data_IF_925988981855
#
_entry.id   IF_925988981855
#
_cell.length_a   1.000
_cell.length_b   1.000
_cell.length_c   1.000
_cell.angle_alpha   90.00
_cell.angle_beta   90.00
_cell.angle_gamma   90.00
#
_symmetry.space_group_name_H-M   'P 1'
#
loop_
_entity.id
_entity.type
_entity.pdbx_description
1 polymer ?
2 polymer ?
3 water ?
#
# COMPACT_ATOMS: atom_id res chain seq x y z
N UNK A 1 -8.74 -33.31 -7.92
CA UNK A 1 -7.44 -33.93 -7.68
C UNK A 1 -6.41 -32.87 -7.33
N UNK A 2 -5.83 -32.22 -8.35
CA UNK A 2 -4.79 -31.21 -8.22
C UNK A 2 -5.28 -29.84 -8.69
N UNK A 3 -4.74 -28.75 -8.14
CA UNK A 3 -5.06 -27.43 -8.72
C UNK A 3 -4.22 -27.14 -9.96
N UNK A 4 -4.85 -26.52 -10.95
CA UNK A 4 -4.17 -26.03 -12.12
C UNK A 4 -3.45 -24.71 -11.80
N UNK A 5 -2.56 -24.30 -12.71
CA UNK A 5 -1.95 -22.97 -12.53
C UNK A 5 -3.02 -21.89 -12.48
N UNK A 6 -4.08 -22.06 -13.26
CA UNK A 6 -5.15 -21.05 -13.28
C UNK A 6 -5.92 -21.03 -11.95
N UNK A 7 -6.16 -22.21 -11.38
CA UNK A 7 -6.77 -22.26 -10.06
C UNK A 7 -5.89 -21.58 -9.02
N UNK A 8 -4.58 -21.79 -9.11
CA UNK A 8 -3.69 -21.25 -8.09
C UNK A 8 -3.53 -19.74 -8.24
N UNK A 9 -3.46 -19.25 -9.48
CA UNK A 9 -3.44 -17.79 -9.65
C UNK A 9 -4.74 -17.18 -9.14
N UNK A 10 -5.85 -17.88 -9.35
CA UNK A 10 -7.14 -17.40 -8.87
C UNK A 10 -7.17 -17.38 -7.35
N UNK A 11 -6.70 -18.45 -6.71
CA UNK A 11 -6.59 -18.48 -5.25
C UNK A 11 -5.71 -17.35 -4.75
N UNK A 12 -4.55 -17.15 -5.37
CA UNK A 12 -3.66 -16.09 -4.92
C UNK A 12 -4.31 -14.72 -5.03
N UNK A 13 -5.03 -14.49 -6.14
CA UNK A 13 -5.71 -13.22 -6.35
C UNK A 13 -6.73 -12.97 -5.24
N UNK A 14 -7.55 -13.98 -4.92
CA UNK A 14 -8.49 -13.82 -3.81
C UNK A 14 -7.77 -13.59 -2.49
N UNK A 15 -6.68 -14.33 -2.25
CA UNK A 15 -5.89 -14.10 -1.04
C UNK A 15 -5.30 -12.70 -1.03
N UNK A 16 -4.83 -12.21 -2.18
CA UNK A 16 -4.29 -10.86 -2.25
C UNK A 16 -5.34 -9.84 -1.83
N UNK A 17 -6.54 -9.92 -2.40
CA UNK A 17 -7.60 -8.99 -2.02
C UNK A 17 -7.98 -9.18 -0.56
N UNK A 18 -7.78 -10.39 -0.02
CA UNK A 18 -8.04 -10.59 1.39
C UNK A 18 -6.95 -10.10 2.31
N UNK A 19 -5.97 -9.35 1.79
CA UNK A 19 -4.80 -8.91 2.56
C UNK A 19 -4.06 -10.09 3.18
N UNK A 20 -4.11 -11.25 2.53
CA UNK A 20 -3.35 -12.42 2.95
C UNK A 20 -2.13 -12.57 2.03
N UNK A 21 -1.20 -11.63 2.18
CA UNK A 21 -0.16 -11.45 1.18
C UNK A 21 0.87 -12.58 1.13
N UNK A 22 1.37 -13.08 2.28
CA UNK A 22 2.29 -14.23 2.21
C UNK A 22 1.64 -15.48 1.65
N UNK A 23 0.38 -15.71 2.02
CA UNK A 23 -0.36 -16.84 1.47
C UNK A 23 -0.59 -16.65 -0.02
N UNK A 24 -0.90 -15.43 -0.44
CA UNK A 24 -1.05 -15.15 -1.87
C UNK A 24 0.25 -15.42 -2.63
N UNK A 25 1.38 -14.99 -2.07
CA UNK A 25 2.65 -15.17 -2.78
C UNK A 25 2.98 -16.65 -2.96
N UNK A 26 2.65 -17.47 -1.96
CA UNK A 26 2.85 -18.92 -2.08
C UNK A 26 1.98 -19.52 -3.18
N UNK A 27 0.72 -19.08 -3.29
CA UNK A 27 -0.12 -19.53 -4.39
C UNK A 27 0.49 -19.19 -5.74
N UNK A 28 1.00 -17.96 -5.90
CA UNK A 28 1.63 -17.60 -7.17
C UNK A 28 2.87 -18.45 -7.43
N UNK A 29 3.63 -18.76 -6.37
CA UNK A 29 4.79 -19.62 -6.52
C UNK A 29 4.41 -21.01 -7.00
N UNK A 30 3.30 -21.54 -6.51
CA UNK A 30 2.79 -22.81 -6.98
C UNK A 30 2.32 -22.72 -8.43
N UNK A 31 1.74 -21.59 -8.83
CA UNK A 31 1.39 -21.40 -10.24
C UNK A 31 2.64 -21.41 -11.12
N UNK A 32 3.70 -20.72 -10.68
CA UNK A 32 4.97 -20.71 -11.39
C UNK A 32 5.51 -22.13 -11.55
N UNK A 33 5.40 -22.94 -10.49
CA UNK A 33 5.86 -24.32 -10.59
C UNK A 33 5.17 -25.04 -11.74
N UNK A 34 3.86 -24.84 -11.86
CA UNK A 34 3.10 -25.52 -12.89
C UNK A 34 3.32 -24.92 -14.27
N UNK A 35 3.61 -23.63 -14.37
CA UNK A 35 3.98 -23.02 -15.65
C UNK A 35 4.90 -21.86 -15.39
N UNK A 36 6.21 -22.05 -15.53
CA UNK A 36 7.18 -21.01 -15.20
C UNK A 36 7.39 -19.96 -16.28
N UNK A 37 6.59 -19.98 -17.35
CA UNK A 37 6.77 -19.04 -18.46
C UNK A 37 5.72 -17.93 -18.48
N UNK A 38 4.95 -17.76 -17.41
CA UNK A 38 3.89 -16.75 -17.32
C UNK A 38 4.46 -15.56 -16.56
N UNK A 39 4.69 -14.44 -17.25
CA UNK A 39 5.20 -13.27 -16.55
C UNK A 39 4.24 -12.78 -15.46
N UNK A 40 2.93 -12.90 -15.69
CA UNK A 40 1.95 -12.34 -14.75
C UNK A 40 2.03 -13.03 -13.38
N UNK A 41 2.37 -14.32 -13.34
CA UNK A 41 2.55 -14.96 -12.02
C UNK A 41 3.66 -14.25 -11.24
N UNK A 42 4.71 -13.82 -11.93
CA UNK A 42 5.84 -13.18 -11.26
C UNK A 42 5.54 -11.74 -10.88
N UNK A 43 4.80 -11.00 -11.72
CA UNK A 43 4.48 -9.63 -11.33
C UNK A 43 3.45 -9.61 -10.22
N UNK A 44 2.48 -10.51 -10.27
CA UNK A 44 1.58 -10.71 -9.14
C UNK A 44 2.36 -11.02 -7.86
N UNK A 45 3.31 -11.96 -7.92
CA UNK A 45 4.03 -12.27 -6.69
C UNK A 45 4.90 -11.09 -6.26
N UNK A 46 5.49 -10.38 -7.23
CA UNK A 46 6.24 -9.17 -6.90
C UNK A 46 5.40 -8.19 -6.08
N UNK A 47 4.11 -8.04 -6.41
CA UNK A 47 3.30 -7.07 -5.69
C UNK A 47 2.98 -7.54 -4.27
N UNK A 48 2.80 -8.85 -4.08
CA UNK A 48 2.73 -9.40 -2.72
C UNK A 48 3.97 -9.04 -1.93
N UNK A 49 5.15 -9.29 -2.51
CA UNK A 49 6.41 -9.03 -1.82
C UNK A 49 6.55 -7.55 -1.47
N UNK A 50 6.04 -6.68 -2.33
CA UNK A 50 6.00 -5.25 -2.02
C UNK A 50 5.17 -4.96 -0.77
N UNK A 51 3.99 -5.58 -0.68
CA UNK A 51 3.11 -5.38 0.46
C UNK A 51 3.71 -5.92 1.75
N UNK A 52 4.59 -6.91 1.64
CA UNK A 52 5.29 -7.57 2.73
C UNK A 52 6.63 -6.92 3.05
N UNK A 53 7.02 -5.86 2.33
CA UNK A 53 8.28 -5.12 2.50
C UNK A 53 9.50 -5.92 2.08
N UNK A 54 9.32 -7.03 1.37
CA UNK A 54 10.43 -7.84 0.90
C UNK A 54 10.84 -7.36 -0.50
N UNK A 55 11.44 -6.16 -0.50
CA UNK A 55 11.72 -5.47 -1.76
C UNK A 55 12.70 -6.26 -2.62
N UNK A 56 13.72 -6.85 -2.01
CA UNK A 56 14.72 -7.58 -2.79
C UNK A 56 14.09 -8.77 -3.52
N UNK A 57 13.15 -9.46 -2.87
CA UNK A 57 12.42 -10.51 -3.55
C UNK A 57 11.52 -9.94 -4.65
N UNK A 58 10.89 -8.80 -4.39
CA UNK A 58 10.03 -8.15 -5.39
C UNK A 58 10.84 -7.75 -6.62
N UNK A 59 12.04 -7.19 -6.41
CA UNK A 59 12.93 -6.86 -7.53
C UNK A 59 13.19 -8.08 -8.39
N UNK A 60 13.60 -9.17 -7.76
CA UNK A 60 13.93 -10.40 -8.48
C UNK A 60 12.77 -10.85 -9.35
N UNK A 61 11.56 -10.87 -8.78
CA UNK A 61 10.39 -11.30 -9.53
C UNK A 61 10.13 -10.37 -10.71
N UNK A 62 10.26 -9.06 -10.51
CA UNK A 62 10.06 -8.13 -11.62
C UNK A 62 11.07 -8.39 -12.74
N UNK A 63 12.33 -8.66 -12.36
CA UNK A 63 13.36 -8.96 -13.36
C UNK A 63 13.04 -10.24 -14.12
N UNK A 64 12.58 -11.28 -13.42
CA UNK A 64 12.17 -12.51 -14.11
C UNK A 64 10.99 -12.26 -15.03
N UNK A 65 10.03 -11.43 -14.57
CA UNK A 65 8.87 -11.12 -15.40
C UNK A 65 9.27 -10.39 -16.68
N UNK A 66 10.28 -9.51 -16.60
CA UNK A 66 10.73 -8.80 -17.78
C UNK A 66 11.45 -9.71 -18.77
N UNK A 67 12.08 -10.79 -18.29
CA UNK A 67 12.63 -11.77 -19.22
C UNK A 67 11.53 -12.47 -20.00
N UNK A 68 10.36 -12.64 -19.38
CA UNK A 68 9.28 -13.37 -20.04
C UNK A 68 8.37 -12.45 -20.85
N UNK A 69 8.19 -11.19 -20.41
CA UNK A 69 7.37 -10.23 -21.14
C UNK A 69 8.03 -8.86 -20.98
N UNK A 70 8.87 -8.50 -21.96
CA UNK A 70 9.55 -7.23 -21.90
C UNK A 70 8.64 -6.02 -21.98
N UNK A 71 7.38 -6.19 -22.35
CA UNK A 71 6.42 -5.11 -22.49
C UNK A 71 5.55 -4.90 -21.26
N UNK A 72 5.80 -5.62 -20.16
CA UNK A 72 4.86 -5.65 -19.04
C UNK A 72 4.84 -4.29 -18.36
N UNK A 73 3.69 -3.62 -18.40
CA UNK A 73 3.55 -2.31 -17.73
C UNK A 73 3.69 -2.49 -16.23
N UNK A 74 2.99 -3.49 -15.68
CA UNK A 74 3.06 -3.67 -14.24
C UNK A 74 4.44 -4.13 -13.79
N UNK A 75 5.19 -4.85 -14.62
CA UNK A 75 6.53 -5.21 -14.20
C UNK A 75 7.38 -3.96 -13.98
N UNK A 76 7.25 -2.98 -14.89
CA UNK A 76 7.97 -1.73 -14.74
C UNK A 76 7.42 -0.91 -13.59
N UNK A 77 6.09 -0.86 -13.43
CA UNK A 77 5.54 -0.05 -12.35
C UNK A 77 5.97 -0.59 -10.99
N UNK A 78 5.85 -1.92 -10.78
CA UNK A 78 6.22 -2.50 -9.49
C UNK A 78 7.71 -2.38 -9.24
N UNK A 79 8.50 -2.46 -10.30
CA UNK A 79 9.94 -2.22 -10.17
C UNK A 79 10.21 -0.79 -9.72
N UNK A 80 9.53 0.18 -10.33
CA UNK A 80 9.67 1.57 -9.89
C UNK A 80 9.19 1.77 -8.46
N UNK A 81 8.03 1.19 -8.13
CA UNK A 81 7.53 1.25 -6.77
C UNK A 81 8.53 0.68 -5.77
N UNK A 82 9.17 -0.42 -6.16
CA UNK A 82 10.11 -1.07 -5.26
C UNK A 82 11.34 -0.20 -5.05
N UNK A 83 11.94 0.27 -6.15
CA UNK A 83 13.11 1.12 -6.06
C UNK A 83 12.79 2.42 -5.34
N UNK A 84 11.54 2.87 -5.40
CA UNK A 84 11.12 4.06 -4.66
C UNK A 84 11.20 3.82 -3.16
N UNK A 85 10.67 2.68 -2.69
CA UNK A 85 10.74 2.39 -1.26
C UNK A 85 12.17 2.10 -0.81
N UNK A 86 13.10 1.85 -1.73
CA UNK A 86 14.48 1.58 -1.39
C UNK A 86 15.39 2.81 -1.55
N UNK A 87 14.80 4.00 -1.71
CA UNK A 87 15.56 5.26 -1.84
C UNK A 87 16.38 5.28 -3.13
N UNK A 88 16.01 4.46 -4.12
CA UNK A 88 16.68 4.42 -5.42
C UNK A 88 15.88 5.24 -6.44
N UNK A 89 15.96 6.57 -6.30
CA UNK A 89 14.96 7.46 -6.91
C UNK A 89 15.11 7.59 -8.42
N UNK A 90 16.34 7.73 -8.92
CA UNK A 90 16.48 7.90 -10.36
C UNK A 90 16.04 6.65 -11.10
N UNK A 91 16.35 5.48 -10.55
CA UNK A 91 15.91 4.24 -11.19
C UNK A 91 14.40 4.09 -11.10
N UNK A 92 13.81 4.45 -9.96
CA UNK A 92 12.35 4.39 -9.81
C UNK A 92 11.67 5.29 -10.85
N UNK A 93 12.13 6.52 -10.98
CA UNK A 93 11.47 7.44 -11.90
C UNK A 93 11.57 6.92 -13.33
N UNK A 94 12.77 6.47 -13.73
CA UNK A 94 12.94 5.87 -15.06
C UNK A 94 11.91 4.76 -15.29
N UNK A 95 11.73 3.87 -14.31
CA UNK A 95 10.81 2.75 -14.53
C UNK A 95 9.37 3.21 -14.57
N UNK A 96 8.99 4.19 -13.74
CA UNK A 96 7.63 4.71 -13.79
C UNK A 96 7.35 5.42 -15.11
N UNK A 97 8.33 6.19 -15.61
CA UNK A 97 8.18 6.77 -16.94
C UNK A 97 8.07 5.69 -18.01
N UNK A 98 8.80 4.60 -17.85
CA UNK A 98 8.71 3.52 -18.85
C UNK A 98 7.36 2.81 -18.77
N UNK A 99 6.82 2.60 -17.56
CA UNK A 99 5.46 2.08 -17.44
C UNK A 99 4.45 3.01 -18.11
N UNK A 100 4.66 4.32 -17.99
CA UNK A 100 3.73 5.27 -18.58
C UNK A 100 3.75 5.15 -20.10
N UNK A 101 4.93 5.09 -20.70
CA UNK A 101 5.05 4.95 -22.16
C UNK A 101 4.42 3.65 -22.62
N UNK A 102 4.73 2.54 -21.94
CA UNK A 102 4.19 1.24 -22.36
C UNK A 102 2.68 1.21 -22.24
N UNK A 103 2.12 1.86 -21.20
CA UNK A 103 0.68 1.86 -21.01
C UNK A 103 -0.01 2.61 -22.13
N UNK A 104 0.54 3.77 -22.49
CA UNK A 104 0.07 4.52 -23.64
C UNK A 104 0.17 3.69 -24.91
N UNK A 105 1.32 3.06 -25.14
CA UNK A 105 1.47 2.22 -26.32
C UNK A 105 0.42 1.10 -26.35
N UNK A 106 0.11 0.51 -25.20
CA UNK A 106 -0.85 -0.58 -25.12
C UNK A 106 -2.29 -0.14 -24.83
N UNK A 107 -2.56 1.18 -24.79
CA UNK A 107 -3.92 1.69 -24.55
C UNK A 107 -4.52 1.17 -23.25
N UNK A 108 -3.67 0.99 -22.23
CA UNK A 108 -4.17 0.70 -20.89
C UNK A 108 -4.56 2.02 -20.20
N UNK A 109 -5.62 1.97 -19.40
CA UNK A 109 -6.11 3.16 -18.71
C UNK A 109 -6.20 2.85 -17.22
N UNK A 110 -5.18 3.28 -16.47
CA UNK A 110 -5.18 3.25 -15.01
C UNK A 110 -5.52 4.60 -14.41
N UNK A 111 -6.28 5.41 -15.14
CA UNK A 111 -6.51 6.78 -14.69
C UNK A 111 -5.22 7.52 -14.53
N UNK A 112 -5.12 8.30 -13.46
CA UNK A 112 -3.94 9.10 -13.18
C UNK A 112 -2.91 8.37 -12.34
N UNK A 113 -3.03 7.05 -12.22
CA UNK A 113 -2.17 6.27 -11.32
C UNK A 113 -0.70 6.47 -11.62
N UNK A 114 -0.32 6.36 -12.90
CA UNK A 114 1.10 6.43 -13.23
C UNK A 114 1.59 7.87 -13.12
N UNK A 115 0.90 8.88 -13.67
CA UNK A 115 1.35 10.26 -13.41
C UNK A 115 1.44 10.61 -11.93
N UNK A 116 0.48 10.16 -11.12
CA UNK A 116 0.52 10.43 -9.68
C UNK A 116 1.76 9.81 -9.05
N UNK A 117 2.05 8.54 -9.38
CA UNK A 117 3.23 7.87 -8.84
C UNK A 117 4.50 8.59 -9.22
N UNK A 118 4.54 9.10 -10.46
CA UNK A 118 5.73 9.83 -10.98
C UNK A 118 5.92 11.13 -10.17
N UNK A 119 4.81 11.82 -9.88
CA UNK A 119 4.86 13.09 -9.09
C UNK A 119 5.41 12.80 -7.69
N UNK A 120 4.98 11.68 -7.09
CA UNK A 120 5.45 11.29 -5.74
C UNK A 120 6.93 10.88 -5.82
N UNK A 121 7.29 10.16 -6.90
CA UNK A 121 8.68 9.71 -7.10
C UNK A 121 9.62 10.93 -7.16
N UNK A 122 9.18 11.99 -7.83
CA UNK A 122 9.98 13.21 -7.95
C UNK A 122 9.90 14.06 -6.69
N UNK A 123 8.74 14.06 -6.02
CA UNK A 123 8.59 14.82 -4.78
C UNK A 123 9.43 14.23 -3.67
N UNK A 124 9.31 12.92 -3.45
CA UNK A 124 10.14 12.22 -2.47
C UNK A 124 11.63 12.42 -2.75
N UNK A 125 12.02 12.39 -4.04
CA UNK A 125 13.42 12.61 -4.39
C UNK A 125 13.86 14.03 -3.99
N UNK A 126 13.01 15.02 -4.27
CA UNK A 126 13.35 16.40 -3.92
C UNK A 126 13.41 16.60 -2.41
N UNK A 127 12.47 15.99 -1.66
CA UNK A 127 12.47 16.14 -0.22
C UNK A 127 13.66 15.47 0.45
N UNK A 128 14.26 14.47 -0.18
CA UNK A 128 15.40 13.77 0.40
C UNK A 128 16.65 14.63 0.31
N UNK B 3 -17.78 25.67 3.08
CA UNK B 3 -17.82 24.21 3.23
C UNK B 3 -17.51 23.78 4.67
N UNK B 4 -18.31 22.87 5.22
CA UNK B 4 -18.08 22.43 6.59
C UNK B 4 -16.92 21.45 6.65
N UNK B 5 -16.51 21.14 7.88
CA UNK B 5 -15.43 20.19 8.10
C UNK B 5 -15.85 18.79 7.70
N UNK B 6 -17.07 18.39 8.04
CA UNK B 6 -17.61 17.10 7.63
C UNK B 6 -17.67 16.97 6.11
N UNK B 7 -18.04 18.05 5.42
CA UNK B 7 -18.13 17.98 3.98
C UNK B 7 -16.75 17.86 3.35
N UNK B 8 -15.77 18.57 3.91
CA UNK B 8 -14.41 18.49 3.41
C UNK B 8 -13.80 17.12 3.69
N UNK B 9 -14.09 16.54 4.86
CA UNK B 9 -13.66 15.16 5.11
C UNK B 9 -14.28 14.22 4.10
N UNK B 10 -15.58 14.40 3.82
CA UNK B 10 -16.24 13.59 2.80
C UNK B 10 -15.60 13.79 1.42
N UNK B 11 -15.28 15.04 1.08
CA UNK B 11 -14.59 15.31 -0.19
C UNK B 11 -13.24 14.62 -0.23
N UNK B 12 -12.45 14.77 0.84
CA UNK B 12 -11.16 14.11 0.87
C UNK B 12 -11.27 12.60 0.74
N UNK B 13 -12.24 11.99 1.43
CA UNK B 13 -12.41 10.54 1.37
C UNK B 13 -12.62 10.08 -0.06
N UNK B 14 -13.29 10.90 -0.86
CA UNK B 14 -13.57 10.52 -2.23
C UNK B 14 -12.35 10.71 -3.12
N UNK B 15 -11.64 11.83 -2.93
CA UNK B 15 -10.33 11.98 -3.53
C UNK B 15 -9.43 10.79 -3.18
N UNK B 16 -9.51 10.30 -1.94
CA UNK B 16 -8.66 9.19 -1.53
C UNK B 16 -8.96 7.92 -2.31
N UNK B 17 -10.24 7.54 -2.39
CA UNK B 17 -10.61 6.34 -3.15
C UNK B 17 -10.37 6.56 -4.64
N UNK B 18 -10.52 7.79 -5.12
CA UNK B 18 -10.13 8.10 -6.47
C UNK B 18 -8.65 8.12 -6.70
N UNK B 19 -7.87 7.75 -5.68
CA UNK B 19 -6.42 7.60 -5.75
C UNK B 19 -5.74 8.94 -6.04
N UNK B 20 -6.29 10.00 -5.48
CA UNK B 20 -5.79 11.35 -5.64
C UNK B 20 -5.36 11.82 -4.25
N UNK B 21 -4.18 11.35 -3.83
CA UNK B 21 -3.75 11.40 -2.44
C UNK B 21 -3.25 12.77 -2.01
N UNK B 22 -2.45 13.49 -2.80
CA UNK B 22 -2.10 14.87 -2.39
C UNK B 22 -3.30 15.78 -2.35
N UNK B 23 -4.23 15.59 -3.28
CA UNK B 23 -5.49 16.33 -3.22
C UNK B 23 -6.30 15.95 -1.98
N UNK B 24 -6.38 14.66 -1.69
CA UNK B 24 -7.10 14.20 -0.50
C UNK B 24 -6.50 14.79 0.76
N UNK B 25 -5.18 14.67 0.91
CA UNK B 25 -4.49 15.18 2.09
C UNK B 25 -4.75 16.67 2.27
N UNK B 26 -4.80 17.43 1.17
CA UNK B 26 -5.09 18.86 1.28
C UNK B 26 -6.52 19.11 1.75
N UNK B 27 -7.47 18.29 1.28
CA UNK B 27 -8.84 18.39 1.76
C UNK B 27 -8.93 18.12 3.26
N UNK B 28 -8.14 17.14 3.75
CA UNK B 28 -8.14 16.89 5.19
C UNK B 28 -7.52 18.07 5.95
N UNK B 29 -6.49 18.69 5.37
CA UNK B 29 -5.96 19.92 5.95
C UNK B 29 -7.02 20.99 6.09
N UNK B 30 -7.90 21.13 5.09
CA UNK B 30 -8.97 22.12 5.16
C UNK B 30 -9.98 21.76 6.22
N UNK B 31 -10.26 20.45 6.37
CA UNK B 31 -11.15 20.00 7.42
C UNK B 31 -10.55 20.29 8.79
N UNK B 32 -9.24 20.14 8.92
CA UNK B 32 -8.56 20.45 10.17
C UNK B 32 -8.66 21.93 10.48
N UNK B 33 -8.53 22.77 9.44
CA UNK B 33 -8.71 24.21 9.60
C UNK B 33 -10.07 24.53 10.20
N UNK B 34 -11.13 23.85 9.73
CA UNK B 34 -12.46 24.15 10.23
C UNK B 34 -12.67 23.58 11.63
N UNK B 35 -12.23 22.34 11.88
CA UNK B 35 -12.31 21.75 13.21
C UNK B 35 -11.04 20.97 13.49
N UNK B 36 -10.08 21.55 14.19
CA UNK B 36 -8.80 20.88 14.44
C UNK B 36 -8.80 19.94 15.63
N UNK B 37 -9.96 19.64 16.21
CA UNK B 37 -10.03 18.76 17.37
C UNK B 37 -10.55 17.36 17.03
N UNK B 38 -10.41 16.92 15.78
CA UNK B 38 -11.00 15.66 15.32
C UNK B 38 -9.88 14.75 14.87
N UNK B 39 -9.61 13.69 15.65
CA UNK B 39 -8.48 12.81 15.36
C UNK B 39 -8.56 12.20 13.96
N UNK B 40 -9.78 11.87 13.51
CA UNK B 40 -9.96 11.15 12.25
C UNK B 40 -9.42 11.94 11.06
N UNK B 41 -9.51 13.28 11.11
CA UNK B 41 -8.95 14.05 9.99
C UNK B 41 -7.46 13.84 9.90
N UNK B 42 -6.78 13.74 11.04
CA UNK B 42 -5.33 13.51 11.07
C UNK B 42 -4.97 12.09 10.67
N UNK B 43 -5.73 11.09 11.12
CA UNK B 43 -5.39 9.71 10.71
C UNK B 43 -5.69 9.48 9.22
N UNK B 44 -6.80 10.02 8.70
CA UNK B 44 -7.05 9.99 7.26
C UNK B 44 -5.90 10.62 6.48
N UNK B 45 -5.42 11.78 6.90
CA UNK B 45 -4.32 12.42 6.18
C UNK B 45 -3.03 11.62 6.34
N UNK B 46 -2.80 11.05 7.53
CA UNK B 46 -1.66 10.15 7.69
C UNK B 46 -1.70 9.04 6.66
N UNK B 47 -2.88 8.48 6.39
CA UNK B 47 -2.97 7.42 5.39
C UNK B 47 -2.58 7.93 4.02
N UNK B 48 -2.97 9.17 3.68
CA UNK B 48 -2.54 9.76 2.42
C UNK B 48 -1.02 9.85 2.36
N UNK B 49 -0.40 10.35 3.43
CA UNK B 49 1.05 10.53 3.44
C UNK B 49 1.78 9.19 3.30
N UNK B 50 1.20 8.12 3.84
CA UNK B 50 1.79 6.79 3.67
C UNK B 50 1.86 6.41 2.20
N UNK B 51 0.76 6.61 1.46
CA UNK B 51 0.72 6.33 0.03
C UNK B 51 1.72 7.19 -0.73
N UNK B 52 1.93 8.44 -0.29
CA UNK B 52 2.85 9.39 -0.91
C UNK B 52 4.28 9.21 -0.44
N UNK B 53 4.57 8.22 0.40
CA UNK B 53 5.92 7.93 0.92
C UNK B 53 6.46 9.01 1.83
N UNK B 54 5.62 9.91 2.32
CA UNK B 54 6.05 10.97 3.24
C UNK B 54 5.91 10.50 4.68
N UNK B 55 6.87 9.64 5.09
CA UNK B 55 6.75 8.94 6.35
C UNK B 55 6.84 9.89 7.54
N UNK B 56 7.74 10.86 7.49
CA UNK B 56 7.85 11.79 8.60
C UNK B 56 6.56 12.59 8.78
N UNK B 57 5.88 12.92 7.68
CA UNK B 57 4.61 13.62 7.80
C UNK B 57 3.52 12.70 8.36
N UNK B 58 3.43 11.47 7.83
CA UNK B 58 2.48 10.51 8.36
C UNK B 58 2.64 10.33 9.86
N UNK B 59 3.88 10.21 10.33
CA UNK B 59 4.16 10.01 11.74
C UNK B 59 3.64 11.18 12.57
N UNK B 60 3.98 12.40 12.15
CA UNK B 60 3.51 13.59 12.86
C UNK B 60 1.98 13.61 12.97
N UNK B 61 1.29 13.22 11.90
CA UNK B 61 -0.18 13.22 11.91
C UNK B 61 -0.75 12.16 12.85
N UNK B 62 -0.15 10.96 12.89
CA UNK B 62 -0.57 9.97 13.88
C UNK B 62 -0.36 10.49 15.30
N UNK B 63 0.77 11.17 15.55
CA UNK B 63 1.01 11.78 16.85
C UNK B 63 -0.05 12.81 17.20
N UNK B 64 -0.44 13.64 16.23
CA UNK B 64 -1.49 14.62 16.51
C UNK B 64 -2.81 13.91 16.82
N UNK B 65 -3.10 12.85 16.07
CA UNK B 65 -4.31 12.08 16.31
C UNK B 65 -4.34 11.49 17.72
N UNK B 66 -3.20 10.95 18.17
CA UNK B 66 -3.14 10.26 19.45
C UNK B 66 -3.29 11.23 20.62
N UNK B 67 -2.91 12.50 20.44
CA UNK B 67 -3.20 13.50 21.45
C UNK B 67 -4.69 13.79 21.54
N UNK B 68 -5.43 13.60 20.45
CA UNK B 68 -6.86 13.87 20.44
C UNK B 68 -7.69 12.65 20.82
N UNK B 69 -7.24 11.46 20.42
CA UNK B 69 -7.97 10.22 20.70
C UNK B 69 -6.91 9.15 20.95
N UNK B 70 -6.56 8.98 22.23
CA UNK B 70 -5.58 7.99 22.65
C UNK B 70 -6.03 6.55 22.45
N UNK B 71 -7.30 6.31 22.16
CA UNK B 71 -7.80 4.96 21.91
C UNK B 71 -7.87 4.61 20.43
N UNK B 72 -7.41 5.50 19.54
CA UNK B 72 -7.63 5.29 18.11
C UNK B 72 -6.89 4.06 17.59
N UNK B 73 -7.65 3.05 17.19
CA UNK B 73 -7.03 1.85 16.61
C UNK B 73 -6.22 2.24 15.38
N UNK B 74 -6.79 3.05 14.48
CA UNK B 74 -6.13 3.34 13.22
C UNK B 74 -4.90 4.20 13.39
N UNK B 75 -4.90 5.12 14.36
CA UNK B 75 -3.67 5.88 14.61
C UNK B 75 -2.53 4.95 14.95
N UNK B 76 -2.78 3.94 15.78
CA UNK B 76 -1.75 2.99 16.14
C UNK B 76 -1.35 2.12 14.96
N UNK B 77 -2.33 1.71 14.16
CA UNK B 77 -2.02 0.85 13.02
C UNK B 77 -1.23 1.61 11.96
N UNK B 78 -1.67 2.82 11.62
CA UNK B 78 -0.91 3.61 10.65
C UNK B 78 0.46 3.96 11.20
N UNK B 79 0.55 4.26 12.50
CA UNK B 79 1.86 4.51 13.10
C UNK B 79 2.78 3.30 12.95
N UNK B 80 2.28 2.10 13.29
CA UNK B 80 3.09 0.90 13.11
C UNK B 80 3.49 0.66 11.66
N UNK B 81 2.55 0.83 10.73
CA UNK B 81 2.90 0.72 9.31
C UNK B 81 3.95 1.74 8.91
N UNK B 82 3.81 2.99 9.38
CA UNK B 82 4.79 4.02 9.03
C UNK B 82 6.17 3.67 9.57
N UNK B 83 6.23 3.22 10.83
CA UNK B 83 7.51 2.80 11.40
C UNK B 83 8.06 1.57 10.71
N UNK B 84 7.19 0.67 10.27
CA UNK B 84 7.65 -0.49 9.50
C UNK B 84 8.37 -0.04 8.23
N UNK B 85 7.78 0.91 7.52
CA UNK B 85 8.42 1.45 6.32
C UNK B 85 9.76 2.09 6.66
N UNK B 86 9.86 2.72 7.83
CA UNK B 86 11.07 3.39 8.26
C UNK B 86 12.07 2.46 8.95
N UNK B 87 11.83 1.15 8.92
CA UNK B 87 12.74 0.15 9.48
C UNK B 87 12.92 0.27 10.99
N UNK B 88 11.96 0.91 11.66
CA UNK B 88 11.90 0.96 13.12
C UNK B 88 11.01 -0.18 13.60
N UNK B 89 11.59 -1.40 13.56
CA UNK B 89 10.78 -2.62 13.59
C UNK B 89 10.14 -2.85 14.96
N UNK B 90 10.90 -2.63 16.04
CA UNK B 90 10.38 -2.94 17.36
C UNK B 90 9.18 -2.06 17.69
N UNK B 91 9.29 -0.75 17.45
CA UNK B 91 8.17 0.16 17.62
C UNK B 91 7.00 -0.21 16.72
N UNK B 92 7.29 -0.57 15.47
CA UNK B 92 6.23 -0.96 14.54
C UNK B 92 5.42 -2.12 15.11
N UNK B 93 6.10 -3.14 15.62
CA UNK B 93 5.42 -4.30 16.17
C UNK B 93 4.61 -3.89 17.40
N UNK B 94 5.22 -3.12 18.30
CA UNK B 94 4.50 -2.63 19.47
C UNK B 94 3.21 -1.93 19.09
N UNK B 95 3.24 -1.05 18.08
CA UNK B 95 2.04 -0.31 17.72
C UNK B 95 1.00 -1.20 17.05
N UNK B 96 1.43 -2.17 16.24
CA UNK B 96 0.48 -3.10 15.66
C UNK B 96 -0.17 -3.98 16.74
N UNK B 97 0.63 -4.49 17.68
CA UNK B 97 0.07 -5.22 18.81
C UNK B 97 -0.92 -4.35 19.56
N UNK B 98 -0.56 -3.08 19.81
CA UNK B 98 -1.47 -2.18 20.51
C UNK B 98 -2.74 -1.98 19.70
N UNK B 99 -2.62 -1.88 18.36
CA UNK B 99 -3.82 -1.73 17.55
C UNK B 99 -4.75 -2.91 17.73
N UNK B 100 -4.18 -4.12 17.80
CA UNK B 100 -4.94 -5.34 18.03
C UNK B 100 -5.64 -5.33 19.37
N UNK B 101 -4.91 -5.04 20.46
CA UNK B 101 -5.53 -4.94 21.78
C UNK B 101 -6.68 -3.95 21.78
N UNK B 102 -6.47 -2.77 21.18
CA UNK B 102 -7.51 -1.74 21.26
C UNK B 102 -8.74 -2.15 20.47
N UNK B 103 -8.54 -2.73 19.28
CA UNK B 103 -9.67 -3.19 18.46
C UNK B 103 -10.45 -4.28 19.18
N UNK B 104 -9.74 -5.18 19.87
CA UNK B 104 -10.40 -6.18 20.71
C UNK B 104 -11.15 -5.54 21.86
N UNK B 105 -10.53 -4.57 22.54
CA UNK B 105 -11.22 -3.89 23.63
C UNK B 105 -12.47 -3.16 23.15
N UNK B 106 -12.40 -2.53 21.97
CA UNK B 106 -13.53 -1.81 21.38
C UNK B 106 -14.45 -2.72 20.57
N UNK B 107 -14.19 -4.03 20.55
CA UNK B 107 -15.00 -4.99 19.79
C UNK B 107 -15.17 -4.57 18.34
N UNK B 108 -14.09 -4.07 17.76
CA UNK B 108 -14.03 -3.75 16.33
C UNK B 108 -13.57 -4.97 15.56
N UNK B 109 -14.22 -5.23 14.44
CA UNK B 109 -13.91 -6.39 13.62
C UNK B 109 -13.18 -5.94 12.37
N UNK B 110 -11.87 -6.18 12.32
CA UNK B 110 -11.08 -5.96 11.11
C UNK B 110 -10.65 -7.28 10.48
N UNK B 111 -11.42 -8.34 10.71
CA UNK B 111 -11.02 -9.65 10.22
C UNK B 111 -9.69 -10.08 10.80
N UNK B 112 -8.85 -10.63 9.94
CA UNK B 112 -7.50 -11.07 10.30
C UNK B 112 -6.44 -10.04 9.93
N UNK B 113 -6.86 -8.82 9.58
CA UNK B 113 -5.97 -7.82 9.00
C UNK B 113 -4.88 -7.37 9.97
N UNK B 114 -5.20 -7.22 11.24
CA UNK B 114 -4.16 -6.75 12.16
C UNK B 114 -3.17 -7.88 12.41
N UNK B 115 -3.60 -9.12 12.73
CA UNK B 115 -2.60 -10.19 12.87
C UNK B 115 -1.77 -10.40 11.60
N UNK B 116 -2.40 -10.27 10.43
CA UNK B 116 -1.66 -10.40 9.18
C UNK B 116 -0.57 -9.34 9.08
N UNK B 117 -0.87 -8.10 9.49
CA UNK B 117 0.15 -7.06 9.44
C UNK B 117 1.26 -7.33 10.44
N UNK B 118 0.91 -7.80 11.63
CA UNK B 118 1.89 -8.15 12.65
C UNK B 118 2.83 -9.25 12.17
N UNK B 119 2.28 -10.30 11.55
CA UNK B 119 3.19 -11.34 11.04
C UNK B 119 4.09 -10.78 9.93
N UNK B 120 3.61 -9.82 9.13
CA UNK B 120 4.48 -9.21 8.13
C UNK B 120 5.64 -8.47 8.81
N UNK B 121 5.32 -7.70 9.85
CA UNK B 121 6.36 -6.89 10.50
C UNK B 121 7.39 -7.77 11.18
N UNK B 122 6.95 -8.84 11.84
CA UNK B 122 7.89 -9.74 12.50
C UNK B 122 8.76 -10.47 11.49
N UNK B 123 8.19 -10.86 10.36
CA UNK B 123 8.99 -11.49 9.32
C UNK B 123 10.05 -10.52 8.78
N UNK B 124 9.66 -9.25 8.58
CA UNK B 124 10.61 -8.27 8.06
C UNK B 124 11.73 -7.99 9.04
N UNK B 125 11.40 -7.77 10.32
CA UNK B 125 12.45 -7.63 11.33
C UNK B 125 13.40 -8.82 11.27
N UNK B 126 12.81 -10.01 11.24
CA UNK B 126 13.53 -11.27 11.10
C UNK B 126 14.47 -11.27 9.91
N UNK B 127 13.94 -11.00 8.70
CA UNK B 127 14.73 -11.05 7.47
C UNK B 127 15.85 -10.01 7.43
N UNK B 128 15.84 -9.04 8.34
CA UNK B 128 16.79 -7.93 8.30
C UNK B 128 18.18 -8.36 8.76
N UNK C 1 -13.66 6.17 -10.12
CA UNK C 1 -13.56 4.73 -9.85
C UNK C 1 -13.81 3.90 -11.12
N UNK C 2 -13.94 4.56 -12.28
CA UNK C 2 -14.21 3.81 -13.50
C UNK C 2 -12.99 3.05 -14.02
N UNK C 3 -11.79 3.45 -13.63
CA UNK C 3 -10.58 2.72 -13.98
C UNK C 3 -10.10 1.89 -12.77
N UNK C 4 -9.74 0.64 -13.02
CA UNK C 4 -9.13 -0.17 -11.98
C UNK C 4 -7.71 0.32 -11.70
N UNK C 5 -7.37 0.38 -10.42
CA UNK C 5 -6.06 0.87 -10.03
C UNK C 5 -4.96 -0.05 -10.56
N UNK C 6 -3.80 0.55 -10.85
CA UNK C 6 -2.63 -0.27 -11.19
C UNK C 6 -2.07 -1.00 -9.97
N UNK C 7 -2.40 -0.57 -8.75
CA UNK C 7 -1.90 -1.19 -7.53
C UNK C 7 -2.72 -2.44 -7.17
N UNK C 8 -2.71 -3.41 -8.09
CA UNK C 8 -3.57 -4.59 -7.94
C UNK C 8 -3.02 -5.72 -8.82
N UNK C 9 -3.28 -6.97 -8.42
CA UNK C 9 -2.82 -8.14 -9.17
C UNK C 9 -3.63 -8.29 -10.45
N UNK C 10 -3.11 -9.06 -11.41
CA UNK C 10 -3.81 -9.33 -12.67
C UNK C 10 -4.60 -10.63 -12.60
N UNK D 1 -19.25 0.90 13.67
CA UNK D 1 -20.18 0.22 14.55
C UNK D 1 -19.41 -0.90 15.23
N UNK D 2 -19.23 -1.99 14.48
CA UNK D 2 -18.43 -3.11 14.94
C UNK D 2 -17.47 -3.64 13.89
N UNK D 3 -17.64 -3.32 12.61
CA UNK D 3 -16.75 -3.78 11.55
C UNK D 3 -16.27 -2.59 10.73
N UNK D 4 -14.99 -2.59 10.38
CA UNK D 4 -14.40 -1.50 9.61
C UNK D 4 -13.33 -2.03 8.67
N UNK D 5 -12.69 -1.12 7.93
CA UNK D 5 -11.62 -1.48 7.01
C UNK D 5 -10.35 -0.81 7.48
N UNK D 6 -9.34 -1.62 7.84
CA UNK D 6 -8.19 -1.10 8.57
C UNK D 6 -7.30 -0.21 7.71
N UNK D 7 -7.37 -0.34 6.39
CA UNK D 7 -6.51 0.37 5.47
C UNK D 7 -7.31 1.34 4.60
N UNK D 8 -8.37 1.93 5.15
CA UNK D 8 -9.28 2.80 4.41
C UNK D 8 -9.67 3.97 5.32
N UNK D 9 -9.95 5.14 4.72
CA UNK D 9 -10.10 6.38 5.48
C UNK D 9 -11.43 6.36 6.25
N UNK D 10 -11.48 7.05 7.40
CA UNK D 10 -12.77 7.13 8.09
C UNK D 10 -13.65 8.28 7.59
#
# INVERSE_FOLDING_TARGET
KSPSAQELKEQGNRLFVGRKYPEAAACYGRAITRNPLVAVYYTNRALCYLKMQQHEQALADCRRALELDGQSVKAHFFLGQCQLEMESYDEAIANLQRAYSLAKEQRLNFGDDIPSALRIAKKKRWNS
KSPSAQELKEQGNRLFVGRKYPEAAACYGRAITRNPLVAVYYTNRALCYLKMQQHEQALADCRRALELDGQSVKAHFFLGQCQLEMESYDEAIANLQRAYSLAKEQRLNFGDDIPSALRIAKKKRWNS
SSTGSIDMVD
SSTGSIDMVD
#
